data_IF_430575257323
#
_entry.id   IF_430575257323
#
_cell.length_a   1.000
_cell.length_b   1.000
_cell.length_c   1.000
_cell.angle_alpha   90.00
_cell.angle_beta   90.00
_cell.angle_gamma   90.00
#
_symmetry.space_group_name_H-M   'P 1'
#
loop_
_entity.id
_entity.type
_entity.pdbx_description
1 polymer ?
#
# COMPACT_ATOMS: atom_id res chain seq x y z
N UNK A 1 13.05 -18.83 -17.85
CA UNK A 1 12.96 -17.39 -17.88
C UNK A 1 11.57 -16.98 -17.38
N UNK A 2 11.29 -16.73 -15.91
CA UNK A 2 10.25 -16.48 -15.49
C UNK A 2 9.75 -15.01 -16.04
N UNK A 3 8.35 -14.97 -16.75
CA UNK A 3 7.48 -13.34 -17.10
C UNK A 3 7.92 -12.42 -16.23
N UNK A 4 8.89 -11.68 -16.79
CA UNK A 4 8.77 -10.21 -16.55
C UNK A 4 7.43 -9.64 -16.11
N UNK A 5 6.78 -9.22 -14.96
CA UNK A 5 5.66 -7.88 -14.79
C UNK A 5 6.04 -6.85 -15.01
N UNK A 6 5.21 -6.02 -15.25
CA UNK A 6 5.62 -4.35 -15.59
C UNK A 6 4.30 -4.34 -15.33
N UNK A 7 4.35 -2.73 -14.77
CA UNK A 7 3.12 -1.89 -14.56
C UNK A 7 3.27 -1.17 -15.45
N UNK A 8 1.90 -0.38 -15.96
CA UNK A 8 1.67 0.34 -16.96
C UNK A 8 1.19 1.42 -16.04
N UNK A 9 1.68 3.08 -16.19
CA UNK A 9 0.91 4.14 -15.97
C UNK A 9 -0.29 4.34 -16.40
N UNK A 10 -0.89 5.47 -16.05
CA UNK A 10 -1.40 6.22 -16.48
C UNK A 10 -0.97 6.76 -17.84
N UNK A 11 -0.11 7.61 -17.86
CA UNK A 11 0.67 8.14 -19.17
C UNK A 11 0.92 7.23 -20.12
N UNK A 12 1.05 5.86 -20.07
CA UNK A 12 1.63 4.54 -20.61
C UNK A 12 2.56 4.31 -20.61
N UNK A 13 3.46 4.59 -19.16
CA UNK A 13 4.79 4.30 -19.65
C UNK A 13 4.89 3.06 -18.43
N UNK A 14 5.93 2.51 -18.68
CA UNK A 14 5.87 1.03 -18.05
C UNK A 14 7.32 1.34 -16.76
N UNK A 15 6.72 0.32 -15.49
CA UNK A 15 7.57 1.00 -14.86
C UNK A 15 8.04 -0.96 -14.19
N UNK A 16 9.41 -1.08 -14.13
CA UNK A 16 9.94 -2.42 -13.96
C UNK A 16 9.68 -2.89 -12.40
N UNK A 17 9.29 -3.90 -12.53
CA UNK A 17 8.96 -4.91 -11.26
C UNK A 17 9.97 -5.56 -10.98
N UNK A 18 11.09 -4.85 -10.10
CA UNK A 18 11.91 -5.58 -9.37
C UNK A 18 12.18 -7.24 -8.53
N UNK A 19 10.92 -7.08 -8.12
CA UNK A 19 10.24 -8.66 -7.43
C UNK A 19 8.89 -8.56 -6.38
N UNK A 20 9.00 -9.17 -5.60
CA UNK A 20 7.83 -9.41 -4.48
C UNK A 20 8.58 -9.62 -3.45
N UNK A 21 7.99 -9.09 -2.16
CA UNK A 21 8.18 -9.67 -0.87
C UNK A 21 6.95 -9.30 -0.08
N UNK A 22 6.84 -10.10 1.25
CA UNK A 22 5.86 -10.50 2.01
C UNK A 22 6.60 -9.50 3.64
N UNK A 23 5.29 -7.82 2.88
CA UNK A 23 5.72 -6.86 4.06
C UNK A 23 4.17 -7.18 5.04
N UNK A 24 4.47 -6.40 6.44
CA UNK A 24 3.16 -6.18 7.22
C UNK A 24 3.14 -4.69 7.60
N UNK A 25 2.26 -4.36 6.77
CA UNK A 25 1.22 -2.83 6.97
C UNK A 25 0.80 -2.59 7.67
N UNK A 26 0.85 -2.04 8.81
CA UNK A 26 0.75 -1.31 9.82
C UNK A 26 -0.87 -0.42 9.37
N UNK A 27 -1.64 -0.46 9.90
CA UNK A 27 -3.13 0.86 9.49
C UNK A 27 -3.50 1.07 10.76
N UNK A 28 -3.51 1.93 11.65
CA UNK A 28 -4.26 2.23 12.83
C UNK A 28 -3.58 0.96 13.69
N UNK A 29 -4.73 0.87 14.89
CA UNK A 29 -4.32 -0.69 15.57
C UNK A 29 -3.97 -2.05 14.88
N UNK A 30 -3.89 -2.33 13.49
CA UNK A 30 -4.09 -3.12 13.08
C UNK A 30 -2.61 -3.82 12.08
N UNK A 31 -2.66 -4.78 12.19
CA UNK A 31 -1.40 -5.55 10.69
C UNK A 31 -1.61 -6.08 10.03
N UNK A 32 -1.48 -5.93 8.37
CA UNK A 32 -1.90 -6.79 7.39
C UNK A 32 -0.46 -7.54 6.80
N UNK A 33 -0.59 -8.91 7.04
CA UNK A 33 0.52 -9.53 6.18
C UNK A 33 0.43 -9.69 4.70
N UNK A 34 0.77 -8.55 3.56
CA UNK A 34 0.37 -8.97 2.31
C UNK A 34 1.55 -8.95 0.97
N UNK A 35 1.17 -9.74 0.47
CA UNK A 35 2.79 -10.12 -0.93
C UNK A 35 2.78 -8.78 -1.41
N UNK A 36 3.97 -7.53 -1.76
CA UNK A 36 3.98 -6.32 -2.14
C UNK A 36 4.90 -6.29 -3.05
N UNK A 37 4.66 -5.79 -4.04
CA UNK A 37 5.74 -5.53 -5.54
C UNK A 37 6.49 -4.54 -5.43
N UNK A 38 8.02 -5.10 -5.37
CA UNK A 38 8.93 -4.09 -5.41
C UNK A 38 9.15 -3.40 -6.73
N UNK A 39 9.03 -1.96 -7.21
CA UNK A 39 9.25 -1.48 -8.21
C UNK A 39 9.57 0.07 -8.04
N UNK A 40 10.15 0.49 -9.41
CA UNK A 40 10.42 2.10 -9.71
C UNK A 40 9.46 3.05 -9.35
N UNK A 41 9.07 3.57 -8.68
CA UNK A 41 7.56 3.99 -8.47
C UNK A 41 7.92 5.71 -7.94
N UNK A 42 7.53 6.31 -7.89
CA UNK A 42 7.44 8.17 -7.70
C UNK A 42 6.89 8.17 -6.02
N UNK A 43 6.05 7.78 -5.65
CA UNK A 43 5.72 7.48 -4.50
C UNK A 43 6.25 6.57 -3.54
N UNK A 44 5.78 6.97 -2.41
CA UNK A 44 6.74 5.45 -1.43
C UNK A 44 6.20 4.23 -1.35
N UNK A 45 5.11 4.45 -1.62
CA UNK A 45 4.40 3.07 -1.22
C UNK A 45 2.66 3.43 -2.35
N UNK A 46 2.46 2.41 -3.40
CA UNK A 46 0.91 2.37 -3.81
C UNK A 46 -0.45 1.60 -3.09
N UNK A 47 -1.09 1.63 -2.71
CA UNK A 47 -1.74 0.89 -2.25
C UNK A 47 -2.80 0.28 -3.20
N UNK A 48 -2.62 -0.73 -3.51
CA UNK A 48 -3.58 -1.74 -4.72
C UNK A 48 -4.92 -2.13 -4.28
N UNK A 49 -5.73 -1.99 -5.20
CA UNK A 49 -7.10 -2.67 -4.96
C UNK A 49 -7.04 -4.14 -4.13
N UNK A 50 -6.36 -4.88 -4.87
CA UNK A 50 -6.47 -5.74 -4.44
C UNK A 50 -6.13 -6.08 -3.28
N UNK A 51 -5.18 -5.35 -2.17
CA UNK A 51 -5.25 -5.39 -0.47
C UNK A 51 -6.80 -4.92 -0.29
N UNK A 52 -7.03 -3.47 -1.43
CA UNK A 52 -8.30 -3.01 -0.26
C UNK A 52 -9.71 -3.73 -0.03
N UNK A 53 -9.56 -4.65 -1.60
CA UNK A 53 -10.70 -5.91 -1.35
C UNK A 53 -10.73 -6.88 -0.67
N UNK A 54 -9.38 -7.62 -0.29
CA UNK A 54 -8.37 -8.49 0.30
C UNK A 54 -9.06 -8.32 2.01
N UNK A 55 -8.79 -7.15 2.03
CA UNK A 55 -8.68 -6.98 3.67
C UNK A 55 -10.16 -5.96 3.89
N UNK A 56 -11.09 -5.73 3.34
CA UNK A 56 -12.83 -5.28 3.02
C UNK A 56 -12.22 -4.09 3.38
N UNK A 57 -11.52 -3.01 3.23
CA UNK A 57 -11.12 -1.83 3.25
C UNK A 57 -12.06 -0.83 2.19
N UNK A 58 -13.23 -0.04 2.77
CA UNK A 58 -13.91 1.29 2.14
C UNK A 58 -13.14 2.12 2.32
N UNK A 59 -12.93 3.12 1.12
CA UNK A 59 -12.08 4.36 0.98
C UNK A 59 -13.91 5.34 1.07
N UNK A 60 -13.70 6.24 2.33
CA UNK A 60 -14.62 7.44 2.65
C UNK A 60 -13.94 8.57 2.03
N UNK A 61 -14.49 9.56 0.72
CA UNK A 61 -13.65 10.31 0.08
C UNK A 61 -14.51 11.26 0.69
N UNK A 62 -15.48 11.52 1.23
CA UNK A 62 -16.45 12.80 1.92
C UNK A 62 -16.01 13.23 3.22
N UNK A 63 -15.55 11.92 4.02
CA UNK A 63 -15.19 11.92 5.60
C UNK A 63 -13.23 11.80 5.41
N UNK A 64 -12.84 11.61 4.12
CA UNK A 64 -11.21 11.78 4.13
C UNK A 64 -10.68 10.28 5.04
N UNK A 65 -11.40 9.40 4.97
CA UNK A 65 -11.40 8.03 5.88
C UNK A 65 -11.26 6.81 5.28
N UNK A 66 -10.20 5.72 5.25
CA UNK A 66 -10.37 4.42 5.52
C UNK A 66 -11.06 3.56 6.52
N UNK A 67 -12.25 2.90 5.66
CA UNK A 67 -12.59 2.07 6.82
C UNK A 67 -12.50 0.30 6.55
N UNK A 68 -11.65 0.02 7.68
CA UNK A 68 -11.28 -1.83 7.60
C UNK A 68 -12.15 -2.56 9.55
N UNK A 69 -12.58 -3.64 9.23
CA UNK A 69 -12.96 -4.32 10.41
C UNK A 69 -13.70 -3.30 11.10
N UNK A 70 -14.26 -2.39 11.25
CA UNK A 70 -14.71 -1.44 12.12
C UNK A 70 -14.14 -0.10 13.00
N UNK A 71 -12.48 -0.06 12.33
CA UNK A 71 -11.58 0.69 12.25
C UNK A 71 -11.86 1.76 11.16
N UNK A 72 -11.86 2.91 12.07
CA UNK A 72 -11.79 4.20 10.99
C UNK A 72 -9.90 4.72 10.87
N UNK A 73 -9.69 5.42 9.97
CA UNK A 73 -8.41 5.58 9.66
C UNK A 73 -8.15 6.54 8.82
N UNK A 74 -7.94 7.74 9.23
CA UNK A 74 -7.79 8.92 8.05
C UNK A 74 -7.22 8.62 6.68
N UNK A 75 -7.32 8.94 6.16
CA UNK A 75 -6.65 9.17 4.19
C UNK A 75 -5.44 9.69 4.62
N UNK A 76 -5.30 10.97 4.87
CA UNK A 76 -3.94 11.92 5.16
C UNK A 76 -3.89 12.02 6.99
N UNK A 77 -3.12 11.99 7.35
CA UNK A 77 -2.64 12.25 8.84
C UNK A 77 -2.84 13.50 8.99
N UNK A 78 -3.18 14.17 9.92
CA UNK A 78 -3.20 15.69 10.67
C UNK A 78 -1.91 16.60 10.81
N UNK A 79 -0.98 15.82 10.61
CA UNK A 79 0.14 16.38 10.73
C UNK A 79 1.83 15.16 10.61
N UNK A 80 2.02 16.02 9.41
CA UNK A 80 3.14 14.87 8.52
C UNK A 80 4.20 14.24 9.58
N UNK A 81 4.47 13.86 10.64
CA UNK A 81 5.37 13.87 12.10
C UNK A 81 5.49 12.20 11.94
N UNK A 82 4.83 11.56 11.14
CA UNK A 82 4.53 9.71 11.78
C UNK A 82 4.87 9.24 10.46
N UNK A 83 5.72 9.98 9.64
CA UNK A 83 6.36 9.26 8.64
C UNK A 83 7.30 8.15 8.64
N UNK A 84 6.75 7.24 9.52
CA UNK A 84 7.40 5.52 9.46
C UNK A 84 6.51 4.62 9.57
N UNK A 85 6.11 4.71 8.33
CA UNK A 85 5.11 3.63 7.77
C UNK A 85 5.86 2.14 7.58
N UNK A 86 7.14 1.94 7.16
CA UNK A 86 8.11 1.11 7.06
C UNK A 86 9.29 1.16 8.32
N UNK A 87 8.66 0.21 9.44
CA UNK A 87 9.97 -0.35 9.66
C UNK A 87 9.98 -2.34 9.34
N UNK A 88 10.82 -2.21 8.02
CA UNK A 88 11.23 -2.90 7.50
C UNK A 88 12.18 -3.97 8.52
N UNK A 89 11.10 -5.53 9.22
CA UNK A 89 11.65 -6.23 9.74
C UNK A 89 13.23 -6.49 9.22
N UNK A 90 14.51 -6.16 9.16
CA UNK A 90 15.94 -7.23 9.21
C UNK A 90 15.47 -8.53 9.96
N UNK A 91 16.12 -9.50 9.77
CA UNK A 91 16.28 -11.12 10.23
C UNK A 91 17.64 -11.23 9.15
#
# INVERSE_FOLDING_TARGET
>A
MAPSISLKTATGEKAEIHGKLVAALKFGSRKFQHRIYVADITDPCILGLDFLQKFNFTVDLEKNEKRTRGEEIPLFPASAEHSKLFSALEK
#
